data_IF_350901026537
#
_entry.id   IF_350901026537
#
_cell.length_a   1.000
_cell.length_b   1.000
_cell.length_c   1.000
_cell.angle_alpha   90.00
_cell.angle_beta   90.00
_cell.angle_gamma   90.00
#
_symmetry.space_group_name_H-M   'P 1'
#
loop_
_entity.id
_entity.type
_entity.pdbx_description
1 polymer ?
2 non-polymer ?
3 non-polymer ?
4 non-polymer ?
5 water ?
#
# COMPACT_ATOMS: atom_id res chain seq x y z
N UNK A 5 2.60 28.78 -3.16
CA UNK A 5 1.33 28.60 -2.42
C UNK A 5 1.21 27.23 -1.69
N UNK A 6 0.10 27.04 -0.98
CA UNK A 6 -0.11 25.90 -0.08
C UNK A 6 -0.03 24.57 -0.83
N UNK A 7 0.53 23.54 -0.20
CA UNK A 7 0.36 22.19 -0.75
C UNK A 7 -1.06 21.76 -0.36
N UNK A 8 -1.86 21.46 -1.39
CA UNK A 8 -3.30 21.23 -1.26
C UNK A 8 -3.67 19.75 -1.24
N UNK A 9 -4.77 19.46 -0.58
CA UNK A 9 -5.38 18.11 -0.63
C UNK A 9 -5.79 17.76 -2.07
N UNK A 10 -5.78 16.47 -2.40
CA UNK A 10 -6.13 15.98 -3.74
C UNK A 10 -7.17 14.89 -3.66
N UNK A 11 -8.10 14.94 -4.59
CA UNK A 11 -9.03 13.86 -4.86
C UNK A 11 -8.95 13.45 -6.34
N UNK A 12 -9.81 12.52 -6.75
CA UNK A 12 -9.95 12.17 -8.15
C UNK A 12 -10.75 13.23 -8.92
N UNK A 13 -10.40 13.44 -10.17
CA UNK A 13 -11.10 14.36 -11.08
C UNK A 13 -12.32 13.68 -11.72
N UNK A 14 -12.21 12.39 -12.02
CA UNK A 14 -13.31 11.59 -12.62
C UNK A 14 -13.37 10.25 -11.88
N UNK A 15 -14.51 9.57 -12.01
CA UNK A 15 -14.69 8.26 -11.41
C UNK A 15 -13.92 7.24 -12.26
N UNK A 16 -13.36 6.22 -11.59
CA UNK A 16 -12.63 5.10 -12.22
C UNK A 16 -13.39 3.79 -11.95
N UNK A 17 -13.54 2.93 -12.95
CA UNK A 17 -14.17 1.61 -12.77
C UNK A 17 -13.21 0.54 -13.23
N UNK A 18 -13.14 -0.55 -12.48
CA UNK A 18 -12.34 -1.72 -12.89
C UNK A 18 -13.01 -2.98 -12.42
N UNK A 19 -12.72 -4.07 -13.12
CA UNK A 19 -13.19 -5.38 -12.72
C UNK A 19 -11.98 -6.30 -12.55
N UNK A 20 -12.09 -7.25 -11.60
CA UNK A 20 -11.04 -8.22 -11.44
C UNK A 20 -11.40 -9.34 -10.52
N UNK A 21 -10.38 -9.89 -9.89
CA UNK A 21 -10.53 -11.02 -8.99
C UNK A 21 -9.68 -10.83 -7.73
N UNK A 22 -10.18 -11.30 -6.61
CA UNK A 22 -9.45 -11.30 -5.37
C UNK A 22 -8.34 -12.35 -5.41
N UNK A 23 -7.13 -11.92 -5.03
CA UNK A 23 -5.98 -12.82 -4.93
C UNK A 23 -6.25 -14.00 -4.01
N UNK A 24 -6.74 -13.70 -2.82
CA UNK A 24 -6.98 -14.73 -1.83
C UNK A 24 -8.32 -15.44 -1.95
N UNK A 25 -9.38 -14.69 -2.21
CA UNK A 25 -10.74 -15.31 -2.31
C UNK A 25 -11.05 -15.93 -3.67
N UNK A 26 -10.35 -15.46 -4.71
CA UNK A 26 -10.73 -15.80 -6.06
C UNK A 26 -12.08 -15.28 -6.53
N UNK A 27 -12.68 -14.36 -5.79
CA UNK A 27 -14.03 -13.84 -6.14
C UNK A 27 -13.97 -12.71 -7.16
N UNK A 28 -14.94 -12.69 -8.08
CA UNK A 28 -15.04 -11.62 -9.07
C UNK A 28 -15.50 -10.36 -8.32
N UNK A 29 -14.88 -9.23 -8.62
CA UNK A 29 -15.15 -8.00 -7.86
C UNK A 29 -15.17 -6.82 -8.81
N UNK A 30 -16.14 -5.94 -8.60
CA UNK A 30 -16.27 -4.70 -9.35
C UNK A 30 -15.81 -3.55 -8.46
N UNK A 31 -14.90 -2.75 -8.97
CA UNK A 31 -14.27 -1.64 -8.22
C UNK A 31 -14.71 -0.32 -8.84
N UNK A 32 -15.11 0.65 -8.01
CA UNK A 32 -15.36 2.03 -8.47
C UNK A 32 -14.64 3.01 -7.52
N UNK A 33 -13.78 3.85 -8.05
CA UNK A 33 -13.12 4.89 -7.26
C UNK A 33 -13.82 6.20 -7.53
N UNK A 34 -14.26 6.88 -6.46
CA UNK A 34 -14.96 8.16 -6.58
C UNK A 34 -14.26 9.29 -5.81
N UNK A 35 -14.37 10.53 -6.34
CA UNK A 35 -13.92 11.70 -5.61
C UNK A 35 -14.63 11.82 -4.26
N UNK A 36 -13.98 12.49 -3.32
CA UNK A 36 -14.55 12.69 -2.00
C UNK A 36 -14.14 14.04 -1.46
N UNK A 37 -14.94 14.60 -0.52
CA UNK A 37 -14.63 15.93 0.06
C UNK A 37 -13.33 15.99 0.86
N UNK A 38 -12.83 17.21 1.06
CA UNK A 38 -11.71 17.47 1.96
C UNK A 38 -11.87 16.74 3.32
N UNK A 39 -10.75 16.22 3.84
CA UNK A 39 -10.68 15.51 5.11
C UNK A 39 -11.48 14.21 5.21
N UNK A 40 -11.94 13.64 4.09
CA UNK A 40 -12.58 12.31 4.12
C UNK A 40 -11.59 11.18 4.38
N UNK A 41 -10.39 11.26 3.79
CA UNK A 41 -9.47 10.14 3.78
C UNK A 41 -9.90 9.14 2.72
N UNK A 42 -9.38 7.93 2.79
CA UNK A 42 -9.73 6.87 1.84
C UNK A 42 -10.71 5.99 2.62
N UNK A 43 -11.91 5.79 2.07
CA UNK A 43 -12.93 5.01 2.74
C UNK A 43 -13.35 3.89 1.80
N UNK A 44 -13.31 2.66 2.29
CA UNK A 44 -13.79 1.50 1.55
C UNK A 44 -15.29 1.25 1.82
N UNK A 45 -16.06 1.00 0.77
CA UNK A 45 -17.51 0.88 0.83
C UNK A 45 -17.94 -0.43 0.18
N UNK A 46 -18.46 -1.35 1.00
CA UNK A 46 -18.97 -2.62 0.49
C UNK A 46 -20.40 -2.39 -0.03
N UNK A 47 -20.54 -2.17 -1.34
CA UNK A 47 -21.84 -1.84 -1.98
C UNK A 47 -22.69 -3.08 -2.30
N UNK A 48 -22.17 -4.28 -2.05
CA UNK A 48 -22.95 -5.51 -2.14
C UNK A 48 -23.89 -5.74 -0.94
N UNK A 49 -23.67 -4.98 0.14
CA UNK A 49 -24.41 -5.16 1.38
C UNK A 49 -25.47 -4.07 1.45
N UNK A 50 -26.56 -4.39 2.14
CA UNK A 50 -27.65 -3.43 2.36
C UNK A 50 -27.95 -3.44 3.87
N UNK A 51 -27.64 -2.37 4.62
CA UNK A 51 -27.05 -1.12 4.14
C UNK A 51 -25.56 -1.27 3.75
N UNK A 52 -25.06 -0.34 2.94
CA UNK A 52 -23.65 -0.30 2.53
C UNK A 52 -22.81 -0.12 3.81
N UNK A 53 -21.73 -0.88 3.93
CA UNK A 53 -20.84 -0.81 5.08
C UNK A 53 -19.57 -0.09 4.63
N UNK A 54 -19.20 0.96 5.35
CA UNK A 54 -18.11 1.83 5.00
C UNK A 54 -17.01 1.71 6.07
N UNK A 55 -15.78 1.45 5.66
CA UNK A 55 -14.66 1.25 6.57
C UNK A 55 -13.54 2.22 6.17
N UNK A 56 -13.29 3.25 7.00
CA UNK A 56 -12.15 4.11 6.71
C UNK A 56 -10.81 3.32 6.69
N UNK A 57 -9.92 3.65 5.75
CA UNK A 57 -8.63 2.99 5.66
C UNK A 57 -7.70 3.61 6.67
N UNK A 58 -7.88 3.21 7.92
CA UNK A 58 -7.11 3.71 9.05
C UNK A 58 -6.58 2.57 9.88
N UNK A 59 -5.47 2.81 10.59
CA UNK A 59 -4.76 1.74 11.33
C UNK A 59 -5.64 1.02 12.35
N UNK A 60 -6.49 1.79 13.01
CA UNK A 60 -7.46 1.31 14.00
C UNK A 60 -8.50 0.29 13.49
N UNK A 61 -8.71 0.24 12.17
CA UNK A 61 -9.66 -0.68 11.57
C UNK A 61 -9.02 -1.93 10.96
N UNK A 62 -7.71 -2.10 11.14
CA UNK A 62 -7.04 -3.30 10.63
C UNK A 62 -7.32 -4.47 11.56
N UNK A 63 -7.77 -5.56 10.97
CA UNK A 63 -8.06 -6.83 11.67
C UNK A 63 -6.95 -7.81 11.38
N UNK A 64 -7.13 -8.69 10.41
CA UNK A 64 -6.08 -9.67 10.08
C UNK A 64 -4.95 -9.04 9.28
N UNK A 65 -3.76 -9.60 9.44
CA UNK A 65 -2.54 -9.14 8.74
C UNK A 65 -1.69 -10.37 8.43
N UNK A 66 -2.37 -11.48 8.14
CA UNK A 66 -1.70 -12.76 7.88
C UNK A 66 -0.93 -12.66 6.55
N UNK A 67 -1.59 -12.85 5.41
CA UNK A 67 -0.95 -12.73 4.12
C UNK A 67 -1.12 -11.34 3.53
N UNK A 68 -2.26 -10.68 3.83
CA UNK A 68 -2.56 -9.34 3.30
C UNK A 68 -3.03 -8.44 4.46
N UNK A 69 -3.27 -7.16 4.18
CA UNK A 69 -3.79 -6.24 5.18
C UNK A 69 -5.30 -6.19 4.96
N UNK A 70 -6.04 -6.54 6.00
CA UNK A 70 -7.50 -6.62 6.00
C UNK A 70 -8.11 -5.55 6.91
N UNK A 71 -9.12 -4.84 6.43
CA UNK A 71 -9.89 -3.92 7.28
C UNK A 71 -11.15 -4.66 7.76
N UNK A 72 -11.54 -4.42 9.01
CA UNK A 72 -12.72 -5.07 9.62
C UNK A 72 -13.61 -4.04 10.29
N UNK A 73 -14.92 -4.23 10.20
CA UNK A 73 -15.90 -3.50 10.99
C UNK A 73 -16.98 -4.52 11.30
N UNK A 74 -17.08 -4.91 12.57
CA UNK A 74 -17.96 -6.00 13.01
C UNK A 74 -17.53 -7.27 12.34
N UNK A 75 -18.46 -7.92 11.65
CA UNK A 75 -18.18 -9.12 10.86
C UNK A 75 -18.06 -8.87 9.34
N UNK A 76 -17.81 -7.62 8.98
CA UNK A 76 -17.60 -7.24 7.56
C UNK A 76 -16.12 -6.94 7.36
N UNK A 77 -15.53 -7.48 6.29
CA UNK A 77 -14.09 -7.26 6.02
C UNK A 77 -13.87 -6.73 4.61
N UNK A 78 -12.73 -6.08 4.42
CA UNK A 78 -12.23 -5.65 3.09
C UNK A 78 -10.78 -6.11 3.07
N UNK A 79 -10.52 -7.13 2.28
CA UNK A 79 -9.20 -7.78 2.24
C UNK A 79 -8.28 -7.17 1.17
N UNK A 80 -6.98 -7.24 1.44
CA UNK A 80 -5.93 -6.94 0.49
C UNK A 80 -6.00 -5.49 -0.05
N UNK A 81 -5.98 -4.56 0.90
CA UNK A 81 -6.08 -3.14 0.59
C UNK A 81 -4.74 -2.48 0.19
N UNK A 82 -3.64 -3.18 0.42
CA UNK A 82 -2.32 -2.57 0.40
C UNK A 82 -1.84 -2.10 -0.96
N UNK A 83 -2.19 -2.78 -2.05
CA UNK A 83 -1.67 -2.39 -3.37
C UNK A 83 -2.40 -1.15 -3.88
N UNK A 84 -3.70 -1.08 -3.66
CA UNK A 84 -4.48 0.10 -4.05
C UNK A 84 -4.06 1.31 -3.19
N UNK A 85 -3.89 1.08 -1.89
CA UNK A 85 -3.47 2.16 -0.99
C UNK A 85 -2.10 2.67 -1.34
N UNK A 86 -1.23 1.78 -1.82
CA UNK A 86 0.13 2.19 -2.23
C UNK A 86 0.03 3.15 -3.39
N UNK A 87 -0.84 2.82 -4.34
CA UNK A 87 -1.11 3.69 -5.51
C UNK A 87 -1.64 5.04 -5.09
N UNK A 88 -2.60 5.07 -4.19
CA UNK A 88 -3.14 6.34 -3.61
C UNK A 88 -2.06 7.18 -2.98
N UNK A 89 -1.25 6.51 -2.14
CA UNK A 89 -0.15 7.20 -1.44
C UNK A 89 0.86 7.76 -2.42
N UNK A 90 1.30 6.93 -3.36
CA UNK A 90 2.30 7.33 -4.34
C UNK A 90 1.88 8.49 -5.23
N UNK A 91 0.58 8.59 -5.53
CA UNK A 91 0.07 9.72 -6.32
C UNK A 91 -0.47 10.90 -5.51
N UNK A 92 -0.42 10.80 -4.19
CA UNK A 92 -0.80 11.89 -3.30
C UNK A 92 -2.29 12.15 -3.22
N UNK A 93 -3.11 11.11 -3.41
CA UNK A 93 -4.57 11.19 -3.19
C UNK A 93 -4.93 11.12 -1.71
N UNK A 94 -5.49 12.20 -1.19
CA UNK A 94 -5.94 12.29 0.21
C UNK A 94 -7.33 11.70 0.41
N UNK A 95 -8.24 11.97 -0.52
CA UNK A 95 -9.66 11.72 -0.32
C UNK A 95 -10.27 10.95 -1.47
N UNK A 96 -10.94 9.85 -1.15
CA UNK A 96 -11.60 9.00 -2.13
C UNK A 96 -12.49 7.94 -1.49
N UNK A 97 -13.62 7.64 -2.13
CA UNK A 97 -14.42 6.48 -1.76
C UNK A 97 -14.05 5.34 -2.71
N UNK A 98 -13.77 4.17 -2.16
CA UNK A 98 -13.46 3.00 -2.92
C UNK A 98 -14.63 2.05 -2.74
N UNK A 99 -15.46 1.93 -3.78
CA UNK A 99 -16.59 1.01 -3.74
C UNK A 99 -16.17 -0.36 -4.24
N UNK A 100 -16.51 -1.40 -3.48
CA UNK A 100 -16.25 -2.78 -3.88
C UNK A 100 -17.52 -3.62 -3.80
N UNK A 101 -17.72 -4.50 -4.77
CA UNK A 101 -18.86 -5.41 -4.82
C UNK A 101 -18.61 -6.74 -4.08
N UNK A 102 -17.43 -6.90 -3.50
CA UNK A 102 -17.10 -8.09 -2.75
C UNK A 102 -16.03 -7.75 -1.69
N UNK A 103 -15.67 -8.73 -0.87
CA UNK A 103 -14.84 -8.50 0.30
C UNK A 103 -13.34 -8.29 -0.01
N UNK A 104 -12.87 -8.40 -1.24
CA UNK A 104 -11.42 -8.20 -1.54
C UNK A 104 -11.20 -7.29 -2.74
N UNK A 105 -10.22 -6.40 -2.63
CA UNK A 105 -9.82 -5.53 -3.72
C UNK A 105 -9.28 -6.43 -4.84
N UNK A 106 -9.54 -6.08 -6.11
CA UNK A 106 -9.05 -6.94 -7.19
C UNK A 106 -7.54 -6.86 -7.29
N UNK A 107 -6.92 -8.00 -7.57
CA UNK A 107 -5.49 -8.10 -7.61
C UNK A 107 -4.89 -7.48 -8.91
N UNK A 108 -5.66 -7.40 -10.00
CA UNK A 108 -5.17 -6.87 -11.30
C UNK A 108 -3.94 -7.70 -11.80
N UNK A 109 -2.81 -7.07 -12.05
CA UNK A 109 -1.58 -7.80 -12.45
C UNK A 109 -0.64 -8.13 -11.28
N UNK A 110 -1.08 -7.91 -10.03
CA UNK A 110 -0.27 -8.13 -8.84
C UNK A 110 0.54 -6.93 -8.31
N UNK A 111 0.51 -5.83 -9.04
CA UNK A 111 1.31 -4.63 -8.75
C UNK A 111 0.33 -3.49 -8.56
N UNK A 112 0.86 -2.28 -8.43
CA UNK A 112 0.08 -1.07 -8.36
C UNK A 112 -0.02 -0.39 -9.73
N UNK A 113 0.64 -0.95 -10.75
CA UNK A 113 0.70 -0.35 -12.11
C UNK A 113 -0.67 -0.07 -12.71
N UNK A 114 -1.56 -1.09 -12.75
CA UNK A 114 -2.90 -0.78 -13.33
C UNK A 114 -3.64 0.31 -12.57
N UNK A 115 -3.56 0.32 -11.24
CA UNK A 115 -4.21 1.37 -10.45
C UNK A 115 -3.66 2.76 -10.72
N UNK A 116 -2.35 2.92 -10.78
CA UNK A 116 -1.78 4.22 -11.12
C UNK A 116 -2.16 4.67 -12.53
N UNK A 117 -2.19 3.75 -13.49
CA UNK A 117 -2.64 4.08 -14.85
C UNK A 117 -4.11 4.54 -14.88
N UNK A 118 -4.99 3.77 -14.27
CA UNK A 118 -6.41 4.13 -14.24
C UNK A 118 -6.65 5.50 -13.56
N UNK A 119 -6.02 5.71 -12.42
CA UNK A 119 -6.12 6.97 -11.70
C UNK A 119 -5.54 8.13 -12.52
N UNK A 120 -4.33 7.97 -13.03
CA UNK A 120 -3.73 9.03 -13.81
C UNK A 120 -4.46 9.33 -15.13
N UNK A 121 -5.16 8.34 -15.68
CA UNK A 121 -6.03 8.54 -16.87
C UNK A 121 -7.26 9.39 -16.52
N UNK A 122 -7.86 9.11 -15.37
CA UNK A 122 -8.95 9.92 -14.84
C UNK A 122 -8.53 11.34 -14.43
N UNK A 123 -7.30 11.50 -13.96
CA UNK A 123 -6.81 12.80 -13.51
C UNK A 123 -7.11 13.03 -12.06
N UNK A 124 -6.35 13.92 -11.43
CA UNK A 124 -6.58 14.36 -10.05
C UNK A 124 -7.08 15.79 -10.00
N UNK A 125 -7.71 16.13 -8.87
CA UNK A 125 -8.34 17.43 -8.64
C UNK A 125 -7.75 17.97 -7.33
N UNK A 126 -7.06 19.11 -7.38
CA UNK A 126 -6.58 19.77 -6.15
C UNK A 126 -7.78 20.44 -5.48
N UNK A 127 -7.79 20.40 -4.16
CA UNK A 127 -8.92 20.85 -3.37
C UNK A 127 -8.50 22.05 -2.55
N UNK A 128 -9.49 22.79 -2.06
CA UNK A 128 -9.29 24.07 -1.34
C UNK A 128 -9.07 23.90 0.17
N UNK A 129 -7.98 23.23 0.52
CA UNK A 129 -7.62 22.97 1.92
C UNK A 129 -6.23 22.45 1.93
N UNK A 130 -5.48 22.78 2.98
CA UNK A 130 -4.10 22.40 3.10
C UNK A 130 -3.98 20.86 3.28
N UNK A 131 -3.01 20.27 2.62
CA UNK A 131 -2.66 18.86 2.83
C UNK A 131 -1.96 18.73 4.19
N UNK A 132 -2.39 17.75 4.98
CA UNK A 132 -1.76 17.50 6.29
C UNK A 132 -0.80 16.33 6.16
N UNK A 133 0.36 16.44 6.81
CA UNK A 133 1.41 15.45 6.78
C UNK A 133 1.68 15.06 8.24
N UNK A 134 2.05 13.80 8.45
CA UNK A 134 2.52 13.35 9.74
C UNK A 134 4.04 13.35 9.68
N UNK A 135 4.69 14.24 10.44
CA UNK A 135 6.15 14.33 10.51
C UNK A 135 6.71 13.54 11.71
N UNK A 136 7.64 12.64 11.42
CA UNK A 136 8.31 11.82 12.42
C UNK A 136 9.33 12.71 13.10
N UNK A 137 9.26 12.83 14.42
CA UNK A 137 10.27 13.63 15.16
C UNK A 137 11.18 12.83 16.13
N UNK A 138 10.82 11.58 16.44
CA UNK A 138 11.69 10.66 17.20
C UNK A 138 11.73 9.31 16.48
N UNK A 139 12.79 8.55 16.73
CA UNK A 139 12.83 7.17 16.27
C UNK A 139 11.76 6.33 17.00
N UNK A 140 11.04 5.51 16.24
CA UNK A 140 10.04 4.60 16.79
C UNK A 140 10.34 3.23 16.16
N UNK A 141 10.62 2.22 16.98
CA UNK A 141 10.99 0.86 16.50
C UNK A 141 10.02 -0.15 17.09
N UNK A 142 9.59 -1.15 16.32
CA UNK A 142 8.98 -2.37 16.86
C UNK A 142 9.79 -3.56 16.36
N UNK A 143 9.94 -4.55 17.22
CA UNK A 143 10.64 -5.78 16.85
C UNK A 143 9.83 -6.96 17.37
N UNK A 144 10.01 -8.09 16.72
CA UNK A 144 9.43 -9.37 17.14
C UNK A 144 10.42 -10.43 16.66
N UNK A 145 11.21 -10.93 17.58
CA UNK A 145 12.26 -11.88 17.21
C UNK A 145 13.23 -11.14 16.31
N UNK A 146 13.51 -11.72 15.16
CA UNK A 146 14.47 -11.18 14.18
C UNK A 146 13.88 -10.17 13.17
N UNK A 147 12.58 -9.91 13.23
CA UNK A 147 11.93 -8.92 12.38
C UNK A 147 11.96 -7.55 13.05
N UNK A 148 12.09 -6.49 12.25
CA UNK A 148 12.12 -5.11 12.78
C UNK A 148 11.48 -4.16 11.79
N UNK A 149 10.76 -3.16 12.31
CA UNK A 149 10.23 -2.09 11.48
C UNK A 149 10.47 -0.82 12.25
N UNK A 150 11.00 0.21 11.57
CA UNK A 150 11.38 1.45 12.25
C UNK A 150 11.03 2.70 11.46
N UNK A 151 10.63 3.74 12.21
CA UNK A 151 10.48 5.09 11.65
C UNK A 151 11.65 5.93 12.20
N UNK A 152 12.28 6.72 11.34
CA UNK A 152 13.39 7.62 11.71
C UNK A 152 13.03 9.03 11.17
N UNK A 153 13.37 10.10 11.92
CA UNK A 153 13.25 11.44 11.33
C UNK A 153 14.04 11.59 10.04
N UNK A 154 13.43 12.27 9.09
CA UNK A 154 14.04 12.48 7.77
C UNK A 154 13.25 13.54 7.08
N UNK A 155 13.96 14.52 6.52
CA UNK A 155 13.35 15.66 5.83
C UNK A 155 13.00 15.29 4.40
N UNK A 156 11.91 14.54 4.27
CA UNK A 156 11.49 14.01 2.99
C UNK A 156 10.65 12.76 3.25
N UNK A 157 10.63 11.86 2.26
CA UNK A 157 10.01 10.54 2.41
C UNK A 157 10.86 9.49 1.71
N UNK A 158 11.28 8.47 2.46
CA UNK A 158 12.23 7.48 2.01
C UNK A 158 11.87 6.14 2.66
N UNK A 159 12.02 5.06 1.90
CA UNK A 159 11.69 3.72 2.39
C UNK A 159 12.89 2.82 2.06
N UNK A 160 13.39 2.10 3.05
CA UNK A 160 14.43 1.09 2.89
C UNK A 160 13.88 -0.25 3.34
N UNK A 161 14.34 -1.31 2.69
CA UNK A 161 13.92 -2.65 2.99
C UNK A 161 15.06 -3.63 2.75
N UNK A 162 15.21 -4.59 3.66
CA UNK A 162 16.17 -5.66 3.51
C UNK A 162 15.45 -6.97 3.79
N UNK A 163 15.57 -7.93 2.88
CA UNK A 163 15.02 -9.28 3.05
C UNK A 163 16.14 -10.30 2.95
N UNK A 164 16.08 -11.26 3.85
CA UNK A 164 17.03 -12.39 3.82
C UNK A 164 16.25 -13.66 3.52
N UNK A 165 15.98 -13.96 2.26
CA UNK A 165 15.25 -15.20 1.96
C UNK A 165 16.31 -16.25 1.64
N UNK A 166 16.25 -17.41 2.28
CA UNK A 166 17.21 -18.47 1.90
C UNK A 166 16.58 -19.11 0.66
N UNK A 167 16.92 -18.63 -0.52
CA UNK A 167 16.32 -19.20 -1.75
C UNK A 167 17.18 -18.89 -2.97
N UNK A 168 17.42 -19.91 -3.83
CA UNK A 168 18.26 -19.82 -5.02
C UNK A 168 17.99 -18.65 -5.97
N UNK A 169 16.71 -18.33 -6.18
CA UNK A 169 16.28 -17.20 -7.02
C UNK A 169 16.95 -15.84 -6.72
N UNK A 170 17.49 -15.66 -5.51
CA UNK A 170 18.24 -14.43 -5.15
C UNK A 170 19.75 -14.45 -5.42
N UNK A 171 20.24 -15.51 -6.08
CA UNK A 171 21.61 -15.60 -6.59
C UNK A 171 22.67 -15.39 -5.48
N UNK A 174 21.82 -11.36 -0.43
CA UNK A 174 20.77 -10.67 0.39
C UNK A 174 20.16 -9.57 -0.46
N UNK A 175 18.86 -9.32 -0.27
CA UNK A 175 18.12 -8.36 -1.10
C UNK A 175 17.77 -7.09 -0.30
N UNK A 176 18.17 -5.95 -0.85
CA UNK A 176 18.09 -4.67 -0.17
C UNK A 176 17.81 -3.58 -1.21
N UNK A 177 16.95 -2.64 -0.85
CA UNK A 177 16.77 -1.40 -1.64
C UNK A 177 16.38 -0.23 -0.76
N UNK A 178 16.70 0.97 -1.21
CA UNK A 178 16.34 2.19 -0.54
C UNK A 178 15.89 3.18 -1.60
N UNK A 179 14.68 3.73 -1.46
CA UNK A 179 14.13 4.67 -2.41
C UNK A 179 13.76 5.97 -1.69
N UNK A 180 14.23 7.08 -2.26
CA UNK A 180 13.93 8.41 -1.76
C UNK A 180 12.89 9.00 -2.73
N UNK A 181 11.66 9.15 -2.26
CA UNK A 181 10.55 9.64 -3.10
C UNK A 181 10.48 11.15 -3.12
N UNK A 182 11.21 11.76 -2.19
CA UNK A 182 11.35 13.23 -2.24
C UNK A 182 12.17 13.55 -3.51
N UNK A 183 12.66 12.52 -4.23
CA UNK A 183 13.37 12.72 -5.52
C UNK A 183 13.36 11.54 -6.52
N UNK A 184 12.62 10.43 -6.35
CA UNK A 184 12.74 9.33 -7.37
C UNK A 184 11.44 8.76 -7.95
N UNK A 185 10.25 9.18 -7.52
CA UNK A 185 8.94 8.78 -8.13
C UNK A 185 8.48 7.31 -7.96
N UNK A 186 7.38 7.21 -7.26
CA UNK A 186 6.73 5.95 -7.07
C UNK A 186 6.44 5.19 -8.37
N UNK A 187 5.90 5.90 -9.37
CA UNK A 187 5.43 5.28 -10.59
C UNK A 187 6.51 4.49 -11.30
N UNK A 188 7.66 5.11 -11.45
CA UNK A 188 8.76 4.48 -12.19
C UNK A 188 9.52 3.49 -11.30
N UNK A 189 9.76 3.81 -10.04
CA UNK A 189 10.67 2.93 -9.28
C UNK A 189 9.99 1.70 -8.66
N UNK A 190 8.72 1.78 -8.32
CA UNK A 190 8.06 0.78 -7.48
C UNK A 190 6.73 0.24 -8.02
N UNK A 191 5.94 1.11 -8.68
CA UNK A 191 4.51 0.76 -8.94
C UNK A 191 4.28 -0.56 -9.67
N UNK A 192 5.21 -0.93 -10.56
CA UNK A 192 5.08 -2.10 -11.41
C UNK A 192 5.56 -3.41 -10.76
N UNK A 193 6.04 -3.35 -9.51
CA UNK A 193 6.56 -4.54 -8.81
C UNK A 193 5.43 -5.45 -8.36
N UNK A 194 5.39 -6.64 -8.90
CA UNK A 194 4.31 -7.61 -8.63
C UNK A 194 4.53 -8.38 -7.35
N UNK A 195 3.42 -8.77 -6.72
CA UNK A 195 3.41 -9.70 -5.63
C UNK A 195 3.97 -11.05 -6.09
N UNK A 196 4.27 -11.88 -5.12
CA UNK A 196 4.90 -13.16 -5.43
C UNK A 196 4.50 -14.23 -4.43
N UNK A 197 4.56 -15.48 -4.87
CA UNK A 197 4.30 -16.63 -4.02
C UNK A 197 5.21 -17.81 -4.38
N UNK A 198 5.49 -18.63 -3.39
CA UNK A 198 6.31 -19.85 -3.58
C UNK A 198 5.38 -21.05 -3.73
N UNK A 199 5.65 -21.88 -4.73
CA UNK A 199 4.85 -23.10 -4.98
C UNK A 199 4.75 -24.02 -3.79
N UNK A 200 5.78 -24.07 -2.96
CA UNK A 200 5.79 -24.97 -1.78
C UNK A 200 4.66 -24.65 -0.80
N UNK A 201 4.20 -23.40 -0.79
CA UNK A 201 3.14 -22.95 0.08
C UNK A 201 1.69 -23.02 -0.50
N UNK A 202 1.53 -23.23 -1.80
CA UNK A 202 0.25 -22.89 -2.47
C UNK A 202 -0.86 -23.90 -2.17
N UNK A 203 -0.49 -25.17 -2.03
CA UNK A 203 -1.49 -26.21 -1.68
C UNK A 203 -1.93 -25.90 -0.25
N UNK A 204 -0.97 -25.64 0.63
CA UNK A 204 -1.31 -25.29 2.01
C UNK A 204 -2.20 -24.04 2.04
N UNK A 205 -1.78 -22.98 1.35
CA UNK A 205 -2.54 -21.75 1.34
C UNK A 205 -3.98 -21.97 0.80
N UNK A 206 -4.08 -22.65 -0.35
CA UNK A 206 -5.38 -22.94 -0.98
C UNK A 206 -6.32 -23.78 -0.06
N UNK A 207 -5.74 -24.67 0.75
CA UNK A 207 -6.53 -25.42 1.75
C UNK A 207 -7.15 -24.54 2.85
N UNK A 208 -6.49 -23.41 3.12
CA UNK A 208 -6.95 -22.40 4.07
C UNK A 208 -7.74 -21.29 3.38
N UNK A 209 -8.21 -21.52 2.15
CA UNK A 209 -8.89 -20.49 1.35
C UNK A 209 -8.09 -19.19 1.18
N UNK A 210 -6.80 -19.35 0.91
CA UNK A 210 -5.92 -18.26 0.53
C UNK A 210 -5.32 -18.59 -0.83
N UNK A 211 -4.83 -17.55 -1.49
CA UNK A 211 -4.27 -17.60 -2.85
C UNK A 211 -5.15 -18.27 -3.91
N UNK A 212 -6.47 -18.27 -3.70
CA UNK A 212 -7.39 -18.97 -4.60
C UNK A 212 -7.46 -18.31 -5.98
N UNK A 213 -7.26 -17.00 -6.03
CA UNK A 213 -7.15 -16.27 -7.29
C UNK A 213 -5.74 -16.17 -7.86
N UNK A 214 -4.73 -16.73 -7.22
CA UNK A 214 -3.33 -16.54 -7.66
C UNK A 214 -3.02 -17.32 -8.94
N UNK A 215 -2.27 -16.70 -9.84
CA UNK A 215 -1.75 -17.36 -11.05
C UNK A 215 -0.58 -16.57 -11.59
N UNK A 216 0.08 -17.14 -12.58
CA UNK A 216 1.18 -16.43 -13.28
C UNK A 216 0.74 -15.12 -13.93
N UNK A 217 -0.56 -14.94 -14.17
CA UNK A 217 -1.11 -13.68 -14.68
C UNK A 217 -1.12 -12.54 -13.68
N UNK A 218 -1.11 -12.85 -12.37
CA UNK A 218 -1.18 -11.80 -11.33
C UNK A 218 -0.14 -11.90 -10.22
N UNK A 219 0.90 -12.70 -10.43
CA UNK A 219 1.91 -12.94 -9.44
C UNK A 219 3.17 -13.56 -10.07
N UNK A 220 4.30 -13.21 -9.49
CA UNK A 220 5.55 -13.95 -9.72
C UNK A 220 5.42 -15.27 -8.97
N UNK A 221 5.45 -16.40 -9.67
CA UNK A 221 5.36 -17.70 -9.01
C UNK A 221 6.73 -18.35 -9.01
N UNK A 222 7.20 -18.73 -7.82
CA UNK A 222 8.57 -19.22 -7.63
C UNK A 222 8.56 -20.68 -7.17
N UNK A 223 9.31 -21.51 -7.87
CA UNK A 223 9.41 -22.91 -7.41
C UNK A 223 10.67 -23.05 -6.55
N UNK A 224 11.17 -24.27 -6.43
CA UNK A 224 12.37 -24.55 -5.66
C UNK A 224 13.57 -23.68 -6.05
N UNK A 225 13.74 -23.47 -7.34
CA UNK A 225 14.94 -22.81 -7.90
C UNK A 225 14.73 -21.60 -8.80
N UNK A 226 13.58 -21.52 -9.46
CA UNK A 226 13.41 -20.42 -10.43
C UNK A 226 12.02 -19.82 -10.49
N UNK A 227 11.98 -18.62 -11.06
CA UNK A 227 10.72 -17.97 -11.48
C UNK A 227 10.05 -18.78 -12.61
N UNK A 228 8.78 -19.16 -12.43
CA UNK A 228 8.07 -19.99 -13.42
C UNK A 228 7.46 -19.13 -14.54
N UNK A 229 7.23 -17.86 -14.25
CA UNK A 229 6.67 -16.91 -15.23
C UNK A 229 7.56 -16.93 -16.48
N UNK A 230 6.97 -17.32 -17.60
CA UNK A 230 7.64 -17.47 -18.91
C UNK A 230 8.45 -16.23 -19.25
N UNK A 231 7.85 -15.06 -19.11
CA UNK A 231 8.48 -13.79 -19.50
C UNK A 231 9.31 -13.12 -18.40
N UNK A 232 9.49 -13.76 -17.26
CA UNK A 232 10.50 -13.30 -16.28
C UNK A 232 10.10 -12.08 -15.44
N UNK A 233 11.13 -11.32 -15.01
CA UNK A 233 10.95 -10.23 -14.04
C UNK A 233 10.92 -8.87 -14.75
N UNK A 234 10.19 -7.95 -14.13
CA UNK A 234 10.08 -6.57 -14.60
C UNK A 234 11.26 -5.74 -14.10
N UNK A 235 11.85 -6.14 -12.99
CA UNK A 235 13.03 -5.52 -12.42
C UNK A 235 13.89 -6.62 -11.85
N UNK A 236 15.21 -6.43 -11.85
CA UNK A 236 16.14 -7.37 -11.22
C UNK A 236 15.80 -7.64 -9.76
N UNK A 237 15.44 -6.58 -9.05
CA UNK A 237 15.09 -6.65 -7.63
C UNK A 237 13.56 -6.47 -7.41
N UNK A 238 12.77 -7.12 -8.25
CA UNK A 238 11.30 -6.94 -8.18
C UNK A 238 10.75 -7.37 -6.82
N UNK A 239 11.34 -8.40 -6.21
CA UNK A 239 10.84 -8.90 -4.93
C UNK A 239 10.89 -7.84 -3.83
N UNK A 240 12.08 -7.26 -3.63
CA UNK A 240 12.22 -6.27 -2.60
C UNK A 240 11.49 -4.97 -2.95
N UNK A 241 11.39 -4.64 -4.23
CA UNK A 241 10.61 -3.47 -4.64
C UNK A 241 9.14 -3.68 -4.27
N UNK A 242 8.65 -4.92 -4.39
CA UNK A 242 7.28 -5.20 -3.94
C UNK A 242 7.09 -5.06 -2.42
N UNK A 243 8.07 -5.50 -1.63
CA UNK A 243 8.08 -5.25 -0.17
C UNK A 243 7.91 -3.74 0.14
N UNK A 244 8.59 -2.92 -0.65
CA UNK A 244 8.53 -1.47 -0.48
C UNK A 244 7.13 -0.93 -0.87
N UNK A 245 6.61 -1.43 -1.98
CA UNK A 245 5.24 -1.10 -2.43
C UNK A 245 4.23 -1.40 -1.30
N UNK A 246 4.33 -2.60 -0.72
CA UNK A 246 3.46 -3.04 0.40
C UNK A 246 3.60 -2.14 1.61
N UNK A 247 4.83 -1.82 1.99
CA UNK A 247 5.07 -0.95 3.15
C UNK A 247 4.44 0.45 2.94
N UNK A 248 4.59 1.00 1.73
CA UNK A 248 3.98 2.33 1.40
C UNK A 248 2.46 2.30 1.58
N UNK A 249 1.82 1.26 1.09
CA UNK A 249 0.40 1.08 1.30
C UNK A 249 -0.05 0.88 2.73
N UNK A 250 0.65 0.00 3.48
CA UNK A 250 0.35 -0.24 4.89
C UNK A 250 0.56 1.04 5.69
N UNK A 251 1.61 1.78 5.36
CA UNK A 251 1.90 3.07 6.01
C UNK A 251 0.83 4.12 5.76
N UNK A 252 0.17 4.09 4.61
CA UNK A 252 -0.90 5.05 4.32
C UNK A 252 -2.15 4.86 5.21
N UNK A 253 -2.21 3.73 5.94
CA UNK A 253 -3.23 3.57 6.97
C UNK A 253 -3.11 4.57 8.12
N UNK A 254 -1.96 5.25 8.22
CA UNK A 254 -1.89 6.44 9.05
C UNK A 254 -2.92 7.51 8.68
N UNK A 255 -3.37 7.56 7.42
CA UNK A 255 -4.41 8.50 6.95
C UNK A 255 -3.90 9.83 6.40
N UNK A 256 -2.57 10.00 6.37
CA UNK A 256 -1.90 11.21 5.91
C UNK A 256 -0.53 10.79 5.40
N UNK A 257 0.02 11.52 4.42
CA UNK A 257 1.36 11.26 3.96
C UNK A 257 2.38 11.52 5.08
N UNK A 258 3.49 10.81 5.00
CA UNK A 258 4.55 10.84 6.02
C UNK A 258 5.72 11.68 5.58
N UNK A 259 6.27 12.41 6.54
CA UNK A 259 7.58 13.05 6.37
C UNK A 259 8.52 12.34 7.33
N UNK A 260 9.34 11.44 6.80
CA UNK A 260 10.20 10.57 7.60
C UNK A 260 10.69 9.43 6.77
N UNK A 261 11.44 8.53 7.41
CA UNK A 261 12.02 7.38 6.76
C UNK A 261 11.47 6.12 7.43
N UNK A 262 11.16 5.11 6.60
CA UNK A 262 10.79 3.80 7.10
C UNK A 262 11.93 2.85 6.74
N UNK A 263 12.29 1.98 7.66
CA UNK A 263 13.25 0.92 7.37
C UNK A 263 12.59 -0.38 7.82
N UNK A 264 12.53 -1.36 6.93
CA UNK A 264 11.97 -2.69 7.22
C UNK A 264 13.08 -3.73 7.17
N UNK A 265 13.06 -4.65 8.14
CA UNK A 265 14.00 -5.79 8.19
C UNK A 265 13.18 -7.05 8.39
N UNK A 266 12.95 -7.78 7.30
CA UNK A 266 12.12 -9.00 7.28
C UNK A 266 10.72 -8.74 7.79
N UNK A 267 10.24 -7.50 7.64
CA UNK A 267 8.96 -7.09 8.18
C UNK A 267 7.85 -7.45 7.19
N UNK A 268 6.61 -7.40 7.64
CA UNK A 268 5.46 -7.65 6.77
C UNK A 268 4.27 -6.91 7.34
N UNK A 269 3.06 -7.26 6.89
CA UNK A 269 1.85 -6.48 7.24
C UNK A 269 1.59 -6.36 8.71
N UNK A 270 1.68 -7.45 9.45
CA UNK A 270 1.44 -7.42 10.92
C UNK A 270 2.38 -6.45 11.67
N UNK A 271 3.67 -6.55 11.40
CA UNK A 271 4.65 -5.64 12.04
C UNK A 271 4.54 -4.20 11.57
N UNK A 272 4.22 -4.01 10.29
CA UNK A 272 3.89 -2.67 9.78
C UNK A 272 2.76 -2.05 10.55
N UNK A 273 1.68 -2.79 10.74
CA UNK A 273 0.59 -2.24 11.54
C UNK A 273 0.95 -1.99 13.02
N UNK A 274 1.70 -2.91 13.61
CA UNK A 274 2.23 -2.71 14.97
C UNK A 274 3.06 -1.42 15.06
N UNK A 275 3.86 -1.13 14.03
CA UNK A 275 4.64 0.10 14.02
C UNK A 275 3.74 1.33 14.02
N UNK A 276 2.70 1.34 13.19
CA UNK A 276 1.77 2.46 13.17
C UNK A 276 1.05 2.70 14.48
N UNK A 277 0.58 1.62 15.10
CA UNK A 277 -0.12 1.70 16.40
C UNK A 277 0.78 2.27 17.51
N UNK A 278 2.03 1.81 17.50
CA UNK A 278 3.03 2.30 18.45
C UNK A 278 3.32 3.78 18.20
N UNK A 279 3.51 4.15 16.93
CA UNK A 279 3.69 5.56 16.54
C UNK A 279 2.54 6.44 17.03
N UNK A 280 1.31 6.01 16.74
CA UNK A 280 0.13 6.81 17.04
C UNK A 280 0.04 7.04 18.57
N UNK A 281 0.36 5.99 19.33
CA UNK A 281 0.34 6.02 20.80
C UNK A 281 1.40 7.00 21.35
N UNK A 282 2.55 7.11 20.69
CA UNK A 282 3.63 7.95 21.19
C UNK A 282 3.58 9.32 20.55
N UNK A 283 2.75 10.19 21.13
CA UNK A 283 2.51 11.48 20.52
C UNK A 283 3.70 12.41 20.63
N UNK A 284 4.69 12.09 21.48
CA UNK A 284 6.01 12.77 21.42
C UNK A 284 6.81 12.52 20.11
N UNK A 285 6.46 11.46 19.39
CA UNK A 285 7.24 11.00 18.24
C UNK A 285 6.79 11.59 16.90
N UNK A 286 5.66 12.29 16.87
CA UNK A 286 5.13 12.87 15.63
C UNK A 286 4.28 14.11 15.86
N UNK A 287 4.08 14.85 14.78
CA UNK A 287 3.18 16.00 14.75
C UNK A 287 2.59 16.15 13.37
N UNK A 288 1.46 16.83 13.29
CA UNK A 288 0.76 17.07 12.02
C UNK A 288 1.25 18.41 11.53
N UNK A 289 1.69 18.50 10.27
CA UNK A 289 2.16 19.78 9.72
C UNK A 289 1.52 20.04 8.36
N UNK A 290 1.48 21.31 7.98
CA UNK A 290 1.11 21.74 6.63
C UNK A 290 2.24 22.61 6.02
N UNK A 291 2.15 22.88 4.71
CA UNK A 291 3.17 23.71 4.02
C UNK A 291 2.51 24.81 3.22
N UNK A 292 2.63 26.04 3.72
CA UNK A 292 2.09 27.24 3.08
C UNK A 292 2.89 27.63 1.83
N UNK A 293 4.10 27.13 1.68
CA UNK A 293 4.88 27.38 0.49
C UNK A 293 5.50 26.08 -0.03
N UNK A 294 4.93 25.60 -1.13
CA UNK A 294 5.44 24.41 -1.81
C UNK A 294 6.95 24.48 -2.10
N UNK A 295 7.48 25.68 -2.33
CA UNK A 295 8.91 25.86 -2.65
C UNK A 295 9.86 25.51 -1.50
N UNK A 296 9.40 25.59 -0.26
CA UNK A 296 10.24 25.24 0.89
C UNK A 296 9.88 23.90 1.51
N UNK A 297 8.94 23.16 0.93
CA UNK A 297 8.55 21.85 1.46
C UNK A 297 9.60 20.80 1.11
N UNK A 298 9.71 19.73 1.93
CA UNK A 298 10.71 18.67 1.65
C UNK A 298 10.26 17.58 0.68
N UNK A 299 9.02 17.61 0.26
CA UNK A 299 8.50 16.69 -0.73
C UNK A 299 7.75 17.48 -1.82
N UNK A 300 7.59 16.86 -2.99
CA UNK A 300 6.74 17.41 -4.05
C UNK A 300 5.96 16.30 -4.73
N UNK A 301 4.95 16.71 -5.46
CA UNK A 301 4.04 15.81 -6.15
C UNK A 301 3.96 16.18 -7.62
N UNK A 302 3.63 15.19 -8.44
CA UNK A 302 3.48 15.38 -9.87
C UNK A 302 2.30 16.29 -10.11
N UNK A 303 2.34 17.01 -11.23
CA UNK A 303 1.21 17.78 -11.71
C UNK A 303 -0.07 16.92 -11.71
N UNK A 304 -1.20 17.47 -11.23
CA UNK A 304 -2.42 16.68 -11.06
C UNK A 304 -3.07 16.32 -12.39
#
# INVERSE_FOLDING_TARGET
HHHHATIKQRTLKNIIRATGVGLHSGEKVYLTLKPAPVDTGIVFCRTDLDPVVEIPARAENVGETTMSTTLVKGDVKVDTVEHLLSAMAGLGIDNAYVELSASEVPIMDGSAGPFVFLIQSAGLQEQEAAKKFVRIKREVSVEEGDKRAVFVPFDGFKVSFEIDFDHPVFRGRTQQASVDFSSTSFVKEVSRARTFGFMRDIEYLRSQNLALGGSVENAIVVDENRVLNEDGLRYEDEFVKHKILDAIGDLYLLGNSLIGEFRGFKSGHALNNQLLRTLIADKDAWEVVTFEDARTAPISYMRP
#
